data_IF_575317990051
#
_entry.id   IF_575317990051
#
_cell.length_a   1.000
_cell.length_b   1.000
_cell.length_c   1.000
_cell.angle_alpha   90.00
_cell.angle_beta   90.00
_cell.angle_gamma   90.00
#
_symmetry.space_group_name_H-M   'P 1'
#
loop_
_entity.id
_entity.type
_entity.pdbx_description
1 polymer ?
#
# COMPACT_ATOMS: atom_id res chain seq x y z
N UNK A 1 -22.96 -0.06 -14.62
CA UNK A 1 -22.17 0.00 -13.56
C UNK A 1 -21.14 0.91 -13.17
N UNK A 2 -21.58 2.62 -12.85
CA UNK A 2 -19.96 3.23 -13.21
C UNK A 2 -19.52 3.01 -11.35
N UNK A 3 -18.42 2.69 -11.83
CA UNK A 3 -17.70 2.94 -10.26
C UNK A 3 -17.71 4.00 -9.76
N UNK A 4 -18.07 3.98 -8.59
CA UNK A 4 -17.94 5.87 -8.17
C UNK A 4 -16.74 5.76 -7.43
N UNK A 5 -15.12 6.21 -7.58
CA UNK A 5 -13.94 5.83 -6.62
C UNK A 5 -14.06 7.47 -5.86
N UNK A 6 -14.37 7.09 -4.87
CA UNK A 6 -13.78 9.13 -4.02
C UNK A 6 -12.67 8.78 -3.52
N UNK A 7 -11.73 9.71 -4.18
CA UNK A 7 -10.18 10.12 -4.12
C UNK A 7 -9.82 9.64 -2.65
N UNK A 8 -10.62 10.15 -1.29
CA UNK A 8 -10.32 10.35 -0.04
C UNK A 8 -9.84 8.98 0.07
N UNK A 9 -11.30 7.80 -0.33
CA UNK A 9 -11.04 6.70 -0.54
C UNK A 9 -9.96 5.95 -0.89
N UNK A 10 -9.47 6.23 -1.48
CA UNK A 10 -8.14 6.05 -1.78
C UNK A 10 -7.21 5.82 -1.01
N UNK A 11 -7.14 7.09 -0.88
CA UNK A 11 -5.72 7.64 -0.03
C UNK A 11 -5.68 7.07 1.41
N UNK A 12 -6.79 6.58 2.09
CA UNK A 12 -6.79 5.94 3.00
C UNK A 12 -6.75 4.74 3.60
N UNK A 13 -6.76 4.14 1.72
CA UNK A 13 -6.72 2.82 1.98
C UNK A 13 -5.11 2.70 1.80
N UNK A 14 -4.72 3.48 0.90
CA UNK A 14 -2.99 3.76 0.47
C UNK A 14 -2.70 3.80 1.90
N UNK A 15 -3.18 4.35 3.55
CA UNK A 15 -2.77 4.30 4.38
C UNK A 15 -2.70 3.37 4.96
N UNK A 16 -3.71 2.57 4.98
CA UNK A 16 -3.75 0.96 5.73
C UNK A 16 -2.79 0.13 5.14
N UNK A 17 -2.57 0.53 3.82
CA UNK A 17 -1.55 -0.43 3.49
C UNK A 17 -0.15 -0.41 3.82
N UNK A 18 0.15 0.86 3.98
CA UNK A 18 1.31 1.51 4.77
C UNK A 18 1.53 1.17 6.35
N UNK A 19 0.43 1.03 6.82
CA UNK A 19 0.47 0.41 8.39
C UNK A 19 0.92 -0.58 8.43
N UNK A 20 -0.01 -1.26 7.36
CA UNK A 20 0.31 -3.01 7.20
C UNK A 20 1.89 -3.44 6.99
N UNK A 21 2.64 -2.68 5.49
CA UNK A 21 3.62 -2.64 5.63
C UNK A 21 5.18 -2.41 7.00
N UNK A 22 4.87 -1.56 7.70
CA UNK A 22 5.37 -1.73 9.09
C UNK A 22 5.34 -2.43 9.91
N UNK A 23 3.99 -2.81 10.01
CA UNK A 23 3.91 -4.36 10.60
C UNK A 23 4.28 -5.39 10.10
N UNK A 24 4.24 -5.64 9.44
CA UNK A 24 5.18 -6.75 8.88
C UNK A 24 6.65 -6.69 9.03
N UNK A 25 6.78 -5.70 8.44
CA UNK A 25 8.53 -5.26 8.72
C UNK A 25 8.83 -4.91 10.18
N UNK A 26 8.16 -4.91 11.31
CA UNK A 26 8.59 -5.25 12.00
C UNK A 26 8.14 -6.79 13.00
N UNK A 27 7.27 -7.34 12.49
CA UNK A 27 6.77 -8.72 12.67
C UNK A 27 8.18 -9.68 12.08
N UNK A 28 8.84 -9.52 10.74
CA UNK A 28 10.33 -10.09 10.24
C UNK A 28 11.03 -10.03 10.88
N UNK A 29 11.54 -8.20 11.52
CA UNK A 29 12.64 -8.08 12.47
C UNK A 29 12.30 -9.00 13.86
N UNK A 30 11.39 -9.24 14.16
CA UNK A 30 10.97 -9.76 15.26
C UNK A 30 11.31 -11.29 15.30
N UNK A 31 10.91 -12.34 14.25
CA UNK A 31 11.42 -13.54 13.90
C UNK A 31 12.40 -13.77 13.60
N UNK A 32 12.79 -12.95 12.95
CA UNK A 32 14.75 -12.78 12.40
C UNK A 32 15.32 -13.02 14.23
N UNK A 33 15.00 -12.43 15.08
CA UNK A 33 15.54 -12.39 16.87
C UNK A 33 15.01 -13.35 17.08
N UNK A 34 14.50 -14.36 16.87
CA UNK A 34 13.91 -15.53 17.77
C UNK A 34 15.19 -16.59 18.03
N UNK A 35 16.00 -16.76 18.87
CA UNK A 35 16.72 -17.67 19.17
C UNK A 35 16.03 -18.99 19.88
N UNK A 36 17.14 -20.03 19.60
CA UNK A 36 16.60 -21.65 19.47
C UNK A 36 17.32 -22.21 20.89
N UNK A 37 17.51 -20.95 22.15
CA UNK A 37 18.37 -21.36 23.15
C UNK A 37 17.39 -22.75 23.73
N UNK A 38 17.66 -23.24 24.70
CA UNK A 38 17.43 -24.16 25.20
C UNK A 38 16.45 -25.35 24.35
N UNK A 39 16.26 -25.59 23.13
CA UNK A 39 15.77 -26.64 22.99
C UNK A 39 16.76 -27.71 22.61
N UNK A 40 16.15 -28.79 22.37
CA UNK A 40 17.67 -30.18 21.93
C UNK A 40 17.98 -29.39 20.34
N UNK A 41 19.40 -29.88 20.01
CA UNK A 41 19.35 -30.00 18.85
C UNK A 41 17.99 -30.46 17.57
N UNK A 42 17.47 -31.02 17.75
CA UNK A 42 16.38 -31.87 16.76
C UNK A 42 15.22 -30.40 16.77
N UNK A 43 14.96 -29.73 17.83
CA UNK A 43 14.10 -29.23 18.06
C UNK A 43 14.08 -27.88 17.76
N UNK A 44 15.48 -27.27 18.25
CA UNK A 44 16.09 -26.32 17.37
C UNK A 44 16.35 -26.01 16.37
N UNK A 45 16.46 -26.73 15.68
CA UNK A 45 16.22 -27.23 13.74
C UNK A 45 14.88 -26.99 13.44
N UNK A 46 14.14 -27.31 13.92
CA UNK A 46 12.49 -27.42 13.39
C UNK A 46 12.03 -25.93 13.86
N UNK A 47 12.46 -25.02 14.93
CA UNK A 47 12.41 -24.07 15.01
C UNK A 47 12.32 -23.12 14.10
N UNK A 48 14.14 -22.92 13.99
CA UNK A 48 15.22 -22.43 13.04
C UNK A 48 13.99 -22.33 11.67
N UNK A 49 13.76 -23.50 10.86
CA UNK A 49 13.40 -24.02 9.95
C UNK A 49 11.68 -22.54 9.84
N UNK A 50 10.93 -22.82 11.02
CA UNK A 50 9.72 -22.26 11.05
C UNK A 50 10.07 -20.74 11.06
N UNK A 51 10.88 -20.30 11.85
CA UNK A 51 11.61 -18.93 12.25
C UNK A 51 11.44 -18.49 10.62
N UNK A 52 12.72 -19.14 9.74
CA UNK A 52 13.00 -18.61 8.55
C UNK A 52 11.97 -18.68 7.35
N UNK A 53 11.07 -19.58 7.35
CA UNK A 53 9.70 -19.66 7.01
C UNK A 53 8.98 -18.27 6.91
N UNK A 54 8.45 -18.28 8.05
CA UNK A 54 7.61 -17.09 8.43
C UNK A 54 8.34 -15.46 8.44
N UNK A 55 9.41 -15.56 8.60
CA UNK A 55 10.31 -14.22 7.94
C UNK A 55 10.36 -14.09 6.71
N UNK A 56 10.38 -14.95 5.67
CA UNK A 56 10.24 -14.67 4.17
C UNK A 56 8.98 -14.55 4.03
N UNK A 57 7.72 -15.08 4.68
CA UNK A 57 6.43 -14.67 4.73
C UNK A 57 6.14 -13.28 4.84
N UNK A 58 6.62 -12.76 6.07
CA UNK A 58 6.63 -11.45 6.36
C UNK A 58 7.14 -10.61 5.60
N UNK A 59 8.23 -10.54 5.41
CA UNK A 59 9.14 -10.03 4.38
C UNK A 59 8.02 -9.70 3.30
N UNK A 60 7.62 -11.06 1.96
CA UNK A 60 7.66 -10.86 1.14
C UNK A 60 5.75 -10.12 1.36
N UNK A 61 5.09 -10.51 1.98
CA UNK A 61 3.55 -9.74 2.61
C UNK A 61 3.94 -8.21 2.89
N UNK A 62 4.84 -7.83 3.26
CA UNK A 62 5.63 -6.35 3.36
C UNK A 62 5.69 -6.04 2.03
N UNK A 63 6.80 -6.65 1.44
CA UNK A 63 6.94 -5.79 0.06
C UNK A 63 5.31 -5.85 -1.13
N UNK A 64 4.48 -6.38 -0.85
CA UNK A 64 3.10 -6.31 -1.45
C UNK A 64 2.07 -5.66 -0.84
N UNK A 65 2.64 -5.38 0.44
CA UNK A 65 1.54 -4.79 1.54
C UNK A 65 2.18 -2.68 0.54
N UNK A 66 3.55 -2.62 0.34
CA UNK A 66 3.88 -1.62 -0.32
C UNK A 66 3.77 -1.37 -1.49
N UNK A 67 3.76 -2.42 -2.42
CA UNK A 67 3.24 -2.11 -3.65
C UNK A 67 1.48 -1.56 -3.92
N UNK A 68 1.04 -2.41 -3.43
CA UNK A 68 -0.36 -1.96 -2.88
C UNK A 68 -0.67 -0.47 -2.43
N UNK A 69 0.27 -0.07 -1.76
CA UNK A 69 0.15 1.65 -1.11
C UNK A 69 0.25 2.35 -2.35
N UNK A 70 1.59 1.90 -3.09
CA UNK A 70 2.15 2.81 -4.19
C UNK A 70 1.39 3.09 -4.98
N UNK A 71 0.79 1.72 -5.90
CA UNK A 71 -0.59 1.63 -6.41
C UNK A 71 -1.33 2.64 -6.21
N UNK A 72 -1.98 2.51 -4.99
CA UNK A 72 -2.95 3.52 -4.80
C UNK A 72 -3.01 5.07 -4.42
N UNK A 73 -0.92 5.17 -4.14
CA UNK A 73 -1.09 6.79 -4.32
C UNK A 73 -0.89 7.15 -5.62
N UNK A 74 -0.27 6.34 -6.23
CA UNK A 74 -0.49 6.88 -7.85
C UNK A 74 -1.64 7.06 -8.63
N UNK A 75 -2.52 6.69 -7.88
CA UNK A 75 -4.33 6.64 -8.50
C UNK A 75 -4.94 7.64 -8.10
N UNK A 76 -4.57 7.90 -6.60
CA UNK A 76 -4.77 8.88 -6.49
C UNK A 76 -3.87 10.54 -6.92
N UNK A 77 -2.96 10.29 -6.78
CA UNK A 77 -2.65 11.76 -8.38
C UNK A 77 -2.99 11.50 -9.62
N UNK A 78 -3.32 10.52 -9.85
CA UNK A 78 -3.91 10.61 -11.45
C UNK A 78 -5.62 10.78 -11.44
N UNK A 79 -6.12 11.04 -10.41
CA UNK A 79 -7.46 11.02 -9.95
C UNK A 79 -7.72 12.79 -10.04
N UNK A 80 -7.03 13.33 -8.94
CA UNK A 80 -6.63 14.78 -8.71
C UNK A 80 -6.45 15.76 -10.05
N UNK A 81 -5.07 15.21 -10.81
CA UNK A 81 -4.68 15.50 -12.04
C UNK A 81 -6.15 15.75 -13.56
N UNK A 82 -6.93 14.49 -12.89
CA UNK A 82 -7.80 14.35 -14.02
C UNK A 82 -8.66 15.56 -13.84
N UNK A 83 -9.20 15.60 -12.62
CA UNK A 83 -10.34 16.27 -12.17
C UNK A 83 -10.10 17.82 -12.33
N UNK A 84 -8.50 18.32 -11.85
CA UNK A 84 -7.90 19.64 -12.26
C UNK A 84 -7.93 19.77 -14.05
N UNK A 85 -7.21 19.20 -14.47
CA UNK A 85 -7.74 18.74 -16.12
C UNK A 85 -9.20 19.60 -16.47
N UNK A 86 -10.00 18.53 -15.96
CA UNK A 86 -11.59 18.83 -16.42
C UNK A 86 -12.00 19.72 -15.75
N UNK A 87 -11.83 20.38 -14.68
CA UNK A 87 -12.06 21.83 -14.31
C UNK A 87 -11.78 23.10 -15.45
N UNK A 88 -10.16 22.73 -15.57
CA UNK A 88 -9.80 23.79 -16.62
C UNK A 88 -10.67 24.18 -18.39
N UNK A 89 -11.07 22.50 -18.74
CA UNK A 89 -11.77 22.57 -19.60
C UNK A 89 -13.41 23.19 -19.30
N UNK A 90 -13.54 22.80 -18.45
CA UNK A 90 -14.77 23.28 -18.45
C UNK A 90 -15.07 25.02 -18.12
N UNK A 91 -14.33 25.61 -17.45
CA UNK A 91 -13.74 26.83 -17.79
C UNK A 91 -13.60 27.53 -18.86
N UNK A 92 -12.46 27.02 -19.51
CA UNK A 92 -12.72 27.65 -20.88
C UNK A 92 -13.71 27.23 -21.86
N UNK A 93 -14.39 26.74 -22.17
CA UNK A 93 -15.83 26.09 -22.10
C UNK A 93 -16.67 27.50 -22.13
N UNK A 94 -16.94 27.90 -20.97
CA UNK A 94 -17.83 29.09 -20.07
C UNK A 94 -17.19 29.82 -20.29
N UNK A 95 -16.06 30.09 -20.89
CA UNK A 95 -15.63 31.36 -21.45
C UNK A 95 -15.93 32.00 -22.64
N UNK A 96 -15.75 30.89 -22.93
CA UNK A 96 -15.41 31.27 -24.73
C UNK A 96 -17.03 31.07 -25.07
N UNK A 97 -18.06 30.63 -24.75
CA UNK A 97 -19.66 30.90 -24.64
C UNK A 97 -19.71 32.03 -24.09
N UNK A 98 -19.22 32.70 -23.42
CA UNK A 98 -19.41 33.97 -22.72
C UNK A 98 -19.15 35.27 -24.04
N UNK A 99 -18.00 34.98 -24.61
CA UNK A 99 -17.51 36.15 -25.82
C UNK A 99 -18.55 35.87 -27.23
N UNK A 100 -19.15 34.78 -26.78
CA UNK A 100 -19.91 34.74 -28.40
C UNK A 100 -21.34 35.05 -28.11
N UNK A 101 -21.65 35.87 -26.82
CA UNK A 101 -22.82 36.49 -26.24
C UNK A 101 -22.47 38.12 -26.54
#
# INVERSE_FOLDING_TARGET
>A
MTLHVEPGKVQSTAAAWDTENLHLTAAAKQLHGVGTGGFTPTVASLVGQFVEAWEAIATESARVSESQADGLRRTAIDILRTDATTDINASLVLSSIKELR
#
